data_IF_807228809535
#
_entry.id   IF_807228809535
#
_cell.length_a   1.000
_cell.length_b   1.000
_cell.length_c   1.000
_cell.angle_alpha   90.00
_cell.angle_beta   90.00
_cell.angle_gamma   90.00
#
_symmetry.space_group_name_H-M   'P 1'
#
loop_
_entity.id
_entity.type
_entity.pdbx_description
1 polymer ?
#
# COMPACT_ATOMS: atom_id res chain seq x y z
N UNK A 1 25.77 14.54 29.20
CA UNK A 1 25.74 13.97 28.92
C UNK A 1 25.10 14.58 27.68
N UNK A 2 24.99 14.38 26.67
CA UNK A 2 25.03 14.20 25.46
C UNK A 2 24.09 15.69 25.20
N UNK A 3 23.22 16.61 25.71
CA UNK A 3 22.86 17.26 25.49
C UNK A 3 23.86 17.98 24.71
N UNK A 4 25.13 18.57 25.09
CA UNK A 4 26.17 19.05 24.53
C UNK A 4 26.47 18.81 23.48
N UNK A 5 26.41 17.00 23.38
CA UNK A 5 26.98 17.05 22.06
C UNK A 5 25.92 17.05 21.02
N UNK A 6 24.23 17.15 21.66
CA UNK A 6 23.57 16.94 20.60
C UNK A 6 23.35 18.19 19.55
N UNK A 7 23.32 18.27 18.29
CA UNK A 7 23.21 19.28 17.44
C UNK A 7 22.05 20.12 17.93
N UNK A 8 22.07 21.67 17.11
CA UNK A 8 20.82 22.03 17.56
C UNK A 8 19.63 22.05 16.55
N UNK A 9 18.62 22.35 17.47
CA UNK A 9 17.20 21.89 16.95
C UNK A 9 17.11 21.87 15.54
N UNK A 10 17.48 22.94 14.95
CA UNK A 10 17.47 22.83 13.51
C UNK A 10 18.28 21.77 12.51
N UNK A 11 19.45 21.41 13.28
CA UNK A 11 20.51 20.24 12.98
C UNK A 11 19.66 18.98 13.03
N UNK A 12 19.34 18.68 14.06
CA UNK A 12 18.33 17.24 14.65
C UNK A 12 17.13 16.88 13.41
N UNK A 13 16.68 18.47 13.26
CA UNK A 13 14.82 18.40 12.22
C UNK A 13 15.70 17.85 10.87
N UNK A 14 16.91 18.86 10.61
CA UNK A 14 17.50 18.06 9.13
C UNK A 14 18.10 16.94 8.83
N UNK A 15 18.11 16.52 9.85
CA UNK A 15 18.84 14.92 9.68
C UNK A 15 17.38 14.53 9.53
N UNK A 16 16.60 14.70 10.61
CA UNK A 16 15.10 13.67 10.35
C UNK A 16 14.90 13.95 9.00
N UNK A 17 14.77 14.97 8.89
CA UNK A 17 13.88 14.99 7.39
C UNK A 17 14.53 14.56 6.29
N UNK A 18 16.28 14.13 6.09
CA UNK A 18 16.87 13.70 5.23
C UNK A 18 16.57 12.81 5.20
N UNK A 19 16.70 11.93 7.02
CA UNK A 19 16.26 10.14 6.39
C UNK A 19 15.27 9.95 6.10
N UNK A 20 13.98 10.47 6.67
CA UNK A 20 12.84 10.43 5.80
C UNK A 20 12.65 10.46 4.26
N UNK A 21 12.89 11.35 3.95
CA UNK A 21 13.38 11.62 2.15
C UNK A 21 13.70 10.41 1.49
N UNK A 22 15.24 10.19 2.33
CA UNK A 22 16.27 8.58 1.80
C UNK A 22 15.09 7.84 2.35
N UNK A 23 14.20 7.19 3.04
CA UNK A 23 13.25 6.32 3.24
C UNK A 23 11.96 6.06 2.36
N UNK A 24 11.70 7.41 2.23
CA UNK A 24 10.19 7.23 0.84
C UNK A 24 10.58 7.13 -0.21
N UNK A 25 12.26 7.51 -0.91
CA UNK A 25 13.04 7.89 -1.92
C UNK A 25 13.05 5.67 -2.25
N UNK A 26 13.61 5.18 -1.24
CA UNK A 26 13.62 4.09 -1.12
C UNK A 26 12.46 3.05 -1.38
N UNK A 27 11.83 3.93 -0.49
CA UNK A 27 10.32 2.98 -0.91
C UNK A 27 9.82 2.54 -1.77
N UNK A 28 10.00 4.09 -3.06
CA UNK A 28 9.33 4.30 -4.01
C UNK A 28 10.21 3.60 -5.31
N UNK A 29 11.69 3.16 -4.96
CA UNK A 29 12.29 2.46 -5.59
C UNK A 29 11.69 0.60 -5.76
N UNK A 30 11.66 0.22 -4.15
CA UNK A 30 11.60 -0.58 -4.07
C UNK A 30 10.15 -1.66 -4.31
N UNK A 31 9.32 -0.04 -4.39
CA UNK A 31 7.90 -0.39 -5.62
C UNK A 31 7.79 -0.83 -6.54
N UNK A 32 8.62 -0.12 -7.19
CA UNK A 32 9.11 -0.03 -8.89
C UNK A 32 9.65 -1.38 -9.57
N UNK A 33 10.44 -2.35 -8.43
CA UNK A 33 11.30 -3.12 -8.26
C UNK A 33 9.92 -4.65 -8.40
N UNK A 34 9.23 -4.56 -7.53
CA UNK A 34 8.41 -5.87 -7.09
C UNK A 34 7.08 -5.34 -8.29
N UNK A 35 6.53 -4.12 -8.71
CA UNK A 35 5.31 -4.03 -9.60
C UNK A 35 6.13 -3.11 -10.22
N UNK A 36 6.15 -3.64 -11.84
CA UNK A 36 6.83 -3.27 -12.88
C UNK A 36 6.63 -1.56 -13.67
N UNK A 37 4.76 -2.06 -13.16
CA UNK A 37 3.81 -0.97 -13.85
C UNK A 37 3.64 0.77 -13.30
N UNK A 38 4.20 1.63 -13.96
CA UNK A 38 3.73 2.38 -12.86
C UNK A 38 2.33 3.14 -12.63
N UNK A 39 1.62 2.54 -13.51
CA UNK A 39 0.09 3.23 -13.03
C UNK A 39 -0.23 2.43 -11.47
N UNK A 40 0.64 1.72 -10.89
CA UNK A 40 0.38 1.25 -10.04
C UNK A 40 0.60 1.88 -8.53
N UNK A 41 1.50 2.93 -8.98
CA UNK A 41 2.17 3.39 -7.90
C UNK A 41 1.67 4.79 -7.47
N UNK A 42 0.62 5.19 -8.19
CA UNK A 42 -0.14 6.14 -7.58
C UNK A 42 -0.73 6.08 -6.31
N UNK A 43 -1.16 7.25 -5.56
CA UNK A 43 -1.69 6.80 -4.29
C UNK A 43 -3.08 6.15 -4.32
N UNK A 44 -3.99 6.60 -5.21
CA UNK A 44 -5.10 5.57 -5.10
C UNK A 44 -5.10 4.41 -5.11
N UNK A 45 -4.33 4.05 -6.42
CA UNK A 45 -3.99 2.33 -6.61
C UNK A 45 -3.67 1.49 -5.47
N UNK A 46 -2.47 2.07 -5.01
CA UNK A 46 -1.84 1.77 -3.79
C UNK A 46 -2.48 1.73 -2.61
N UNK A 47 -3.27 2.43 -2.62
CA UNK A 47 -3.92 2.69 -0.75
C UNK A 47 -5.10 1.38 -0.99
N UNK A 48 -5.93 1.16 -2.41
CA UNK A 48 -6.27 0.26 -2.62
C UNK A 48 -5.65 -0.99 -2.18
N UNK A 49 -4.70 -1.17 -2.79
CA UNK A 49 -3.89 -2.62 -2.36
C UNK A 49 -3.93 -3.15 -0.60
N UNK A 50 -3.41 -2.09 -0.25
CA UNK A 50 -2.91 -1.98 0.97
C UNK A 50 -4.42 -2.13 1.93
N UNK A 51 -5.46 -1.60 1.50
CA UNK A 51 -7.15 -2.20 2.13
C UNK A 51 -6.89 -3.22 1.87
N UNK A 52 -7.06 -3.91 0.57
CA UNK A 52 -7.68 -5.59 0.11
C UNK A 52 -6.33 -6.27 1.21
N UNK A 53 -5.35 -6.07 1.26
CA UNK A 53 -4.29 -6.76 1.87
C UNK A 53 -4.65 -6.76 3.84
N UNK A 54 -4.79 -5.66 3.85
CA UNK A 54 -5.52 -6.20 5.26
C UNK A 54 -6.64 -6.56 5.35
N UNK A 55 -7.56 -6.44 4.52
CA UNK A 55 -8.73 -7.53 4.73
C UNK A 55 -8.10 -9.12 4.67
N UNK A 56 -7.57 -9.00 3.43
CA UNK A 56 -7.07 -11.06 3.47
C UNK A 56 -6.57 -10.76 4.70
N UNK A 57 -5.75 -10.56 5.42
CA UNK A 57 -4.77 -10.67 6.74
C UNK A 57 -5.75 -10.82 7.90
N UNK A 58 -6.71 -10.32 7.64
CA UNK A 58 -7.79 -10.58 8.76
C UNK A 58 -9.10 -11.52 8.37
N UNK A 59 -9.32 -11.82 7.20
CA UNK A 59 -9.46 -12.75 6.56
C UNK A 59 -11.16 -12.10 6.31
N UNK A 60 -11.07 -10.67 6.07
CA UNK A 60 -12.45 -10.23 5.66
C UNK A 60 -12.60 -10.31 4.05
N UNK A 61 -14.04 -9.63 3.93
CA UNK A 61 -14.78 -9.72 2.61
C UNK A 61 -14.58 -8.10 2.46
N UNK A 62 -14.08 -7.68 1.07
CA UNK A 62 -13.89 -6.65 1.29
C UNK A 62 -15.31 -6.38 -0.01
N UNK A 63 -16.25 -5.45 0.51
CA UNK A 63 -17.13 -4.63 -0.61
C UNK A 63 -16.44 -3.45 -1.32
N UNK A 64 -17.03 -3.65 -2.49
CA UNK A 64 -16.40 -1.82 -3.42
C UNK A 64 -16.42 -1.15 -3.04
N UNK A 65 -17.99 -0.94 -1.89
CA UNK A 65 -18.24 0.30 -1.53
C UNK A 65 -17.49 0.79 -0.13
N UNK A 66 -16.66 -0.14 0.64
CA UNK A 66 -15.59 0.23 1.73
C UNK A 66 -14.56 0.37 1.31
N UNK A 67 -14.35 0.41 -0.47
CA UNK A 67 -12.87 0.68 -0.77
C UNK A 67 -12.72 2.25 -0.76
N UNK A 68 -14.46 2.72 -1.47
CA UNK A 68 -14.70 3.86 -1.53
C UNK A 68 -14.15 5.35 -0.26
N UNK A 69 -14.65 4.35 0.74
CA UNK A 69 -14.77 4.65 2.39
C UNK A 69 -13.11 4.81 3.04
N UNK A 70 -12.57 3.66 2.80
CA UNK A 70 -11.16 3.73 3.04
C UNK A 70 -10.53 4.21 2.42
N UNK A 71 -10.46 4.56 1.26
CA UNK A 71 -9.36 5.67 0.52
C UNK A 71 -9.80 6.85 0.20
N UNK A 72 -11.35 7.35 0.51
CA UNK A 72 -12.18 8.70 0.40
C UNK A 72 -11.86 9.23 -0.59
N UNK A 73 -12.02 8.09 -1.32
CA UNK A 73 -12.19 8.41 -2.72
C UNK A 73 -13.42 8.55 -3.75
N UNK A 74 -13.82 9.35 -4.44
CA UNK A 74 -15.27 8.97 -4.95
C UNK A 74 -15.50 7.33 -5.79
N UNK A 75 -16.70 6.93 -5.54
CA UNK A 75 -16.91 5.66 -5.79
C UNK A 75 -16.71 5.41 -7.51
N UNK A 76 -16.45 6.77 -8.44
CA UNK A 76 -16.63 6.32 -9.60
C UNK A 76 -15.11 6.20 -9.64
N UNK A 77 -14.80 6.91 -9.25
CA UNK A 77 -12.40 6.97 -8.82
C UNK A 77 -12.13 5.39 -8.80
N UNK A 78 -13.05 4.75 -7.76
CA UNK A 78 -12.39 3.77 -7.12
C UNK A 78 -12.46 2.76 -8.29
N UNK A 79 -14.11 2.32 -8.91
CA UNK A 79 -14.01 1.30 -9.93
C UNK A 79 -13.29 1.71 -10.97
N UNK A 80 -12.99 2.86 -11.84
CA UNK A 80 -12.06 2.86 -12.35
C UNK A 80 -10.32 2.53 -12.03
N UNK A 81 -10.08 2.75 -10.66
CA UNK A 81 -8.74 2.20 -10.35
C UNK A 81 -8.67 0.09 -10.26
N UNK A 82 -9.93 0.17 -9.82
CA UNK A 82 -10.20 -1.30 -9.57
C UNK A 82 -10.00 -1.96 -11.35
N UNK A 83 -10.88 -1.25 -12.37
CA UNK A 83 -10.49 -1.95 -13.22
C UNK A 83 -9.43 -2.16 -14.12
N UNK A 84 -8.38 -0.73 -13.62
CA UNK A 84 -7.10 -0.98 -14.07
C UNK A 84 -6.06 -2.12 -13.08
N UNK A 85 -6.57 -2.25 -12.03
CA UNK A 85 -6.16 -2.88 -11.05
C UNK A 85 -6.39 -4.68 -11.79
N UNK A 86 -7.66 -4.94 -12.10
CA UNK A 86 -8.05 -6.00 -12.23
C UNK A 86 -7.50 -6.46 -13.61
N UNK A 87 -6.79 -5.23 -14.79
CA UNK A 87 -6.62 -5.69 -15.68
C UNK A 87 -4.50 -6.33 -15.71
N UNK A 88 -4.49 -5.45 -14.82
CA UNK A 88 -3.02 -5.93 -14.02
C UNK A 88 -3.16 -7.01 -13.96
N UNK A 89 -3.74 -7.64 -13.64
CA UNK A 89 -3.61 -9.23 -12.76
C UNK A 89 -3.96 -8.99 -11.35
N UNK A 90 -3.90 -7.99 -10.76
CA UNK A 90 -3.85 -7.79 -9.37
C UNK A 90 -4.88 -8.17 -8.09
N UNK A 91 -6.09 -7.78 -8.76
CA UNK A 91 -7.00 -7.89 -8.02
C UNK A 91 -8.20 -8.66 -8.74
N UNK A 92 -9.21 -9.41 -8.23
CA UNK A 92 -10.21 -9.37 -8.72
C UNK A 92 -11.71 -9.27 -7.91
N UNK A 93 -13.01 -9.46 -8.80
CA UNK A 93 -14.02 -8.96 -8.53
C UNK A 93 -14.89 -10.19 -8.43
N UNK A 94 -15.92 -10.48 -7.28
CA UNK A 94 -16.56 -11.58 -6.82
C UNK A 94 -17.54 -11.48 -6.45
N UNK A 95 -18.70 -12.20 -6.52
CA UNK A 95 -19.80 -12.32 -6.17
C UNK A 95 -20.06 -13.54 -5.28
N UNK A 96 -20.85 -13.68 -3.93
CA UNK A 96 -20.76 -14.60 -3.00
C UNK A 96 -22.74 -15.02 -3.55
N UNK A 97 -22.92 -16.10 -3.37
CA UNK A 97 -24.22 -16.48 -3.44
C UNK A 97 -25.44 -16.01 -2.50
N UNK A 98 -25.17 -15.83 -1.44
CA UNK A 98 -25.99 -15.76 -0.34
C UNK A 98 -26.43 -13.73 -0.43
N UNK A 99 -25.37 -13.01 -1.33
CA UNK A 99 -25.86 -11.74 -1.26
C UNK A 99 -25.85 -11.32 -2.63
N UNK A 100 -27.40 -10.98 -3.09
CA UNK A 100 -27.29 -10.22 -4.51
C UNK A 100 -27.71 -9.13 -4.62
N UNK A 101 -26.47 -8.48 -5.47
CA UNK A 101 -26.12 -6.86 -5.59
C UNK A 101 -24.97 -6.86 -5.06
N UNK A 102 -24.38 -7.85 -4.28
CA UNK A 102 -22.99 -7.30 -3.45
C UNK A 102 -21.65 -8.04 -4.21
N UNK A 103 -21.06 -6.90 -4.47
CA UNK A 103 -19.71 -7.34 -5.63
C UNK A 103 -18.45 -7.24 -4.07
N UNK A 104 -17.73 -8.70 -4.03
CA UNK A 104 -16.49 -8.32 -3.19
C UNK A 104 -15.39 -8.24 -4.25
N UNK A 105 -14.63 -7.68 -4.06
CA UNK A 105 -12.82 -7.64 -4.57
C UNK A 105 -11.73 -8.26 -3.41
N UNK A 106 -10.67 -8.71 -4.18
CA UNK A 106 -9.47 -9.42 -3.15
C UNK A 106 -8.39 -9.01 -3.90
N UNK A 107 -7.21 -9.28 -3.37
CA UNK A 107 -5.84 -9.14 -4.54
C UNK A 107 -6.35 -11.02 -4.65
N UNK A 108 -5.79 -10.86 -6.18
CA UNK A 108 -5.43 -11.89 -6.85
C UNK A 108 -4.22 -12.75 -6.37
N UNK A 109 -3.71 -14.27 -6.77
CA UNK A 109 -2.05 -14.54 -5.96
C UNK A 109 -1.40 -13.92 -6.22
N UNK A 110 -1.50 -13.40 -7.73
CA UNK A 110 0.03 -12.83 -7.89
C UNK A 110 -0.26 -11.38 -6.93
N UNK A 111 -0.92 -10.54 -6.66
CA UNK A 111 -1.54 -9.47 -6.27
C UNK A 111 -0.91 -9.82 -4.61
N UNK A 112 -1.29 -10.88 -3.86
CA UNK A 112 -1.11 -11.13 -2.18
C UNK A 112 0.57 -11.34 -2.64
N UNK A 113 0.95 -12.25 -3.68
CA UNK A 113 2.08 -12.17 -3.60
C UNK A 113 3.03 -10.81 -3.56
N UNK A 114 3.06 -10.19 -4.43
CA UNK A 114 4.00 -8.84 -5.08
C UNK A 114 3.43 -8.25 -3.76
N UNK A 115 2.57 -8.06 -3.06
CA UNK A 115 2.30 -7.02 -2.36
C UNK A 115 3.26 -7.83 -0.59
N UNK A 116 2.70 -9.10 -0.60
CA UNK A 116 3.79 -10.00 0.99
C UNK A 116 4.86 -9.42 0.68
N UNK A 117 5.60 -10.11 -0.51
CA UNK A 117 6.85 -9.87 -0.85
C UNK A 117 7.92 -7.68 -0.32
N UNK A 118 6.58 -7.38 -0.64
CA UNK A 118 7.68 -6.03 -0.48
C UNK A 118 7.16 -5.41 0.24
N UNK A 119 5.96 -5.62 1.35
CA UNK A 119 5.55 -5.49 2.64
C UNK A 119 7.20 -5.59 3.55
N UNK A 120 7.08 -7.32 3.53
CA UNK A 120 8.03 -8.03 4.22
C UNK A 120 9.79 -7.41 4.03
N UNK A 121 10.00 -6.76 3.21
CA UNK A 121 11.17 -6.08 2.46
C UNK A 121 11.33 -4.54 3.11
N UNK A 122 10.35 -4.20 3.13
CA UNK A 122 9.83 -2.65 3.59
C UNK A 122 10.38 -3.15 5.56
N UNK A 123 9.36 -3.98 5.98
CA UNK A 123 9.15 -4.76 7.25
C UNK A 123 11.59 -4.97 7.80
N UNK A 124 11.58 -5.92 6.88
CA UNK A 124 12.90 -5.66 7.06
C UNK A 124 14.31 -4.72 7.40
N UNK A 125 13.82 -3.35 5.87
CA UNK A 125 14.43 -2.76 6.22
C UNK A 125 14.35 -1.75 7.22
N UNK A 126 13.31 -1.45 7.89
CA UNK A 126 12.94 -0.83 9.07
C UNK A 126 13.79 -1.36 9.97
N UNK A 127 13.50 -3.17 10.46
CA UNK A 127 14.44 -3.30 11.49
C UNK A 127 15.81 -3.12 11.31
N UNK A 128 16.40 -3.34 10.46
CA UNK A 128 17.76 -2.88 10.12
C UNK A 128 18.49 -1.76 10.64
N UNK A 129 17.32 -0.98 10.21
CA UNK A 129 17.47 0.93 10.83
C UNK A 129 17.41 0.90 11.64
N UNK A 130 16.60 -0.38 12.45
CA UNK A 130 16.57 0.63 13.64
C UNK A 130 17.59 -0.22 14.76
N UNK A 131 18.23 -1.30 14.08
CA UNK A 131 19.20 -1.68 14.73
C UNK A 131 20.57 -0.94 14.56
#
# INVERSE_FOLDING_TARGET
MDSEKTPTASATLREKRSKTATRLFRERRFRTEYFSDSDVFGEPAWDILLHLFQGHAYGRSIKIESIALATGLPATASLRWLEVLEKKGLVFAYREENEIGQIYVRLSSKGLQDMTRYLDHIAHSETRESA
#
